data_IF_705751408630
#
_entry.id   IF_705751408630
#
_cell.length_a   1.000
_cell.length_b   1.000
_cell.length_c   1.000
_cell.angle_alpha   90.00
_cell.angle_beta   90.00
_cell.angle_gamma   90.00
#
_symmetry.space_group_name_H-M   'P 1'
#
loop_
_entity.id
_entity.type
_entity.pdbx_description
1 polymer ?
#
# COMPACT_ATOMS: atom_id res chain seq x y z
N UNK A 1 -13.54 4.63 -12.28
CA UNK A 1 -12.17 4.14 -12.51
C UNK A 1 -12.08 2.72 -12.37
N UNK A 2 -11.64 1.95 -12.96
CA UNK A 2 -11.98 0.62 -12.95
C UNK A 2 -11.06 -0.19 -11.96
N UNK A 3 -10.08 0.17 -11.60
CA UNK A 3 -9.62 -0.40 -10.14
C UNK A 3 -10.29 -0.59 -8.88
N UNK A 4 -11.22 0.78 -8.81
CA UNK A 4 -12.12 0.86 -7.61
C UNK A 4 -12.98 -0.69 -7.14
N UNK A 5 -12.81 -1.20 -8.51
CA UNK A 5 -13.76 -2.44 -8.62
C UNK A 5 -13.46 -3.84 -8.12
N UNK A 6 -11.90 -3.91 -7.99
CA UNK A 6 -11.27 -5.09 -7.57
C UNK A 6 -11.65 -4.86 -5.68
N UNK A 7 -11.85 -6.73 -5.89
CA UNK A 7 -12.03 -6.70 -4.25
C UNK A 7 -11.04 -7.79 -4.01
N UNK A 8 -10.04 -7.29 -2.73
CA UNK A 8 -8.84 -7.86 -2.44
C UNK A 8 -8.64 -8.15 -0.96
N UNK A 9 -8.85 -9.51 -0.61
CA UNK A 9 -7.88 -10.22 0.58
C UNK A 9 -7.09 -9.75 0.39
N UNK A 10 -5.93 -9.42 1.49
CA UNK A 10 -4.97 -8.98 1.81
C UNK A 10 -3.51 -10.37 1.38
N UNK A 11 -4.28 -11.50 2.24
CA UNK A 11 -3.39 -13.17 2.24
C UNK A 11 -4.17 -14.16 1.73
N UNK A 12 -3.70 -14.91 1.01
CA UNK A 12 -4.63 -15.91 0.76
C UNK A 12 -3.70 -16.49 -0.98
N UNK A 13 -4.13 -17.43 -1.59
CA UNK A 13 -3.83 -17.42 -3.07
C UNK A 13 -4.58 -16.28 -3.96
N UNK A 14 -3.60 -15.83 -4.93
CA UNK A 14 -3.92 -14.92 -5.90
C UNK A 14 -5.10 -15.06 -5.87
N UNK A 15 -5.69 -16.66 -6.73
CA UNK A 15 -6.89 -16.79 -7.68
C UNK A 15 -8.03 -16.20 -6.88
N UNK A 16 -7.69 -16.83 -5.17
CA UNK A 16 -9.30 -16.65 -4.45
C UNK A 16 -9.34 -15.57 -3.61
N UNK A 17 -8.02 -15.08 -3.73
CA UNK A 17 -8.11 -13.63 -2.88
C UNK A 17 -8.65 -12.53 -3.63
N UNK A 18 -8.54 -12.11 -5.64
CA UNK A 18 -9.09 -11.09 -5.75
C UNK A 18 -10.32 -11.74 -6.53
N UNK A 19 -11.23 -10.07 -6.51
CA UNK A 19 -12.23 -9.94 -7.31
C UNK A 19 -12.97 -9.41 -7.72
N UNK A 20 -13.54 -9.11 -8.91
CA UNK A 20 -14.27 -7.90 -9.67
C UNK A 20 -15.50 -7.87 -9.02
N UNK A 21 -16.03 -6.17 -9.02
CA UNK A 21 -17.17 -5.94 -8.42
C UNK A 21 -17.69 -5.73 -9.79
N UNK A 22 -19.25 -6.27 -9.80
CA UNK A 22 -19.60 -5.68 -11.52
C UNK A 22 -20.36 -4.01 -11.27
N UNK A 23 -20.57 -3.41 -9.90
CA UNK A 23 -21.28 -2.47 -10.06
C UNK A 23 -20.31 -1.95 -8.59
N UNK A 24 -20.52 -0.66 -8.92
CA UNK A 24 -19.29 -0.19 -7.68
C UNK A 24 -20.18 0.50 -6.70
N UNK A 25 -21.30 1.39 -6.81
CA UNK A 25 -22.15 1.29 -6.13
C UNK A 25 -23.14 0.31 -5.45
N UNK A 26 -23.37 -0.69 -5.76
CA UNK A 26 -23.78 -1.76 -5.23
C UNK A 26 -23.31 -2.23 -3.64
N UNK A 27 -21.95 -1.50 -3.36
CA UNK A 27 -21.20 -1.87 -2.54
C UNK A 27 -20.66 -3.25 -1.85
N UNK A 28 -21.45 -4.15 -0.50
CA UNK A 28 -20.93 -5.14 -0.52
C UNK A 28 -22.02 -6.04 -0.94
N UNK A 29 -23.23 -5.95 -1.87
CA UNK A 29 -24.50 -6.30 -2.18
C UNK A 29 -23.89 -6.56 -4.00
N UNK A 30 -22.89 -6.20 -4.63
CA UNK A 30 -22.37 -6.58 -5.70
C UNK A 30 -22.43 -7.99 -5.93
N UNK A 31 -22.95 -8.05 -7.16
CA UNK A 31 -22.31 -9.82 -7.70
C UNK A 31 -20.80 -9.69 -8.00
N UNK A 32 -19.84 -10.57 -7.63
CA UNK A 32 -18.51 -10.52 -7.97
C UNK A 32 -18.20 -11.79 -8.54
N UNK A 33 -17.55 -11.50 -9.87
CA UNK A 33 -16.90 -12.21 -10.90
C UNK A 33 -15.20 -12.33 -10.32
N UNK A 34 -14.64 -13.67 -10.69
CA UNK A 34 -13.51 -13.60 -10.79
C UNK A 34 -12.42 -13.48 -11.54
N UNK A 35 -11.72 -12.63 -11.09
CA UNK A 35 -10.04 -12.12 -11.69
C UNK A 35 -9.89 -13.02 -12.82
N UNK A 36 -9.26 -14.27 -12.44
CA UNK A 36 -8.95 -15.11 -13.57
C UNK A 36 -10.32 -16.03 -13.37
N UNK A 37 -10.95 -16.44 -14.69
CA UNK A 37 -12.20 -17.02 -14.52
C UNK A 37 -12.33 -18.66 -14.91
N UNK A 38 -10.80 -18.96 -14.89
CA UNK A 38 -10.46 -20.55 -15.71
C UNK A 38 -8.94 -20.23 -15.32
N UNK A 39 -8.41 -21.88 -14.09
CA UNK A 39 -7.10 -21.44 -14.17
C UNK A 39 -6.47 -21.97 -15.19
N UNK A 40 -7.39 -22.56 -16.25
CA UNK A 40 -6.38 -22.97 -17.69
C UNK A 40 -6.18 -22.01 -18.91
N UNK A 41 -6.48 -21.11 -18.56
CA UNK A 41 -6.44 -20.24 -19.48
C UNK A 41 -5.76 -18.70 -18.79
N UNK A 42 -4.68 -18.49 -19.25
CA UNK A 42 -3.90 -17.28 -18.90
C UNK A 42 -5.03 -15.95 -19.47
N UNK A 43 -6.34 -15.87 -19.29
CA UNK A 43 -7.17 -14.97 -19.87
C UNK A 43 -7.53 -14.40 -18.67
N UNK A 44 -6.95 -12.68 -18.01
CA UNK A 44 -7.42 -11.90 -16.74
C UNK A 44 -8.00 -11.49 -17.25
N UNK A 45 -9.60 -10.91 -16.19
CA UNK A 45 -10.25 -10.12 -16.50
C UNK A 45 -10.27 -8.65 -17.11
N UNK A 46 -10.95 -8.33 -17.97
CA UNK A 46 -10.94 -7.02 -19.00
C UNK A 46 -9.86 -5.98 -18.08
N UNK A 47 -10.21 -5.33 -17.19
CA UNK A 47 -10.12 -4.53 -16.03
C UNK A 47 -8.69 -4.54 -15.79
N UNK A 48 -7.83 -6.08 -15.66
CA UNK A 48 -6.22 -6.12 -15.63
C UNK A 48 -5.84 -5.01 -16.48
N UNK A 49 -6.14 -5.01 -17.54
CA UNK A 49 -5.61 -3.72 -18.84
C UNK A 49 -5.92 -2.66 -18.95
N UNK A 50 -6.58 -2.38 -17.36
CA UNK A 50 -6.77 -0.58 -17.79
C UNK A 50 -6.29 -0.38 -16.49
N UNK A 51 -6.00 1.24 -16.98
CA UNK A 51 -4.53 2.21 -15.63
C UNK A 51 -5.11 2.17 -14.45
N UNK A 52 -4.40 1.84 -13.95
CA UNK A 52 -4.56 1.39 -12.03
C UNK A 52 -4.35 2.89 -11.50
N UNK A 53 -4.18 4.22 -12.09
CA UNK A 53 -4.33 5.29 -11.51
C UNK A 53 -5.11 6.14 -12.87
N UNK A 54 -5.73 7.29 -12.07
CA UNK A 54 -6.24 8.51 -13.15
C UNK A 54 -5.80 9.83 -13.07
N UNK A 55 -5.16 10.19 -13.36
CA UNK A 55 -4.24 10.10 -14.60
C UNK A 55 -3.23 8.94 -14.83
N UNK A 56 -3.57 8.22 -15.72
CA UNK A 56 -2.69 7.19 -15.72
C UNK A 56 -0.74 7.89 -15.58
N UNK A 57 0.17 6.67 -14.79
CA UNK A 57 1.59 7.01 -14.61
C UNK A 57 2.19 5.68 -14.69
N UNK A 58 3.73 5.95 -14.85
CA UNK A 58 4.61 4.90 -15.82
C UNK A 58 4.84 4.07 -14.55
N UNK A 59 4.70 4.52 -13.11
CA UNK A 59 5.53 4.11 -12.03
C UNK A 59 4.40 4.51 -10.28
N UNK A 60 4.22 3.91 -9.54
CA UNK A 60 4.22 4.17 -7.88
C UNK A 60 5.05 3.73 -6.85
N UNK A 61 4.68 4.94 -6.39
CA UNK A 61 5.94 4.30 -5.44
C UNK A 61 4.76 4.61 -3.67
N UNK A 62 5.37 3.64 -3.34
CA UNK A 62 4.43 3.78 -1.87
C UNK A 62 5.67 4.20 -0.86
N UNK A 63 5.97 5.11 -0.64
CA UNK A 63 6.82 5.53 0.37
C UNK A 63 5.77 6.48 1.67
N UNK A 64 6.39 6.05 2.32
CA UNK A 64 5.31 6.83 3.72
C UNK A 64 5.42 8.63 4.15
N UNK A 65 5.14 9.03 2.84
CA UNK A 65 5.13 10.33 2.62
C UNK A 65 4.60 11.46 4.27
N UNK A 66 5.32 11.37 4.79
CA UNK A 66 4.40 12.30 5.61
C UNK A 66 2.76 13.01 5.49
N UNK A 67 2.30 11.84 6.13
CA UNK A 67 0.85 12.63 6.71
C UNK A 67 1.05 13.30 7.61
N UNK A 68 1.20 14.72 7.20
CA UNK A 68 0.86 15.78 7.63
C UNK A 68 -0.42 15.76 8.27
N UNK A 69 -0.44 15.48 9.17
CA UNK A 69 -2.03 16.02 10.22
C UNK A 69 -1.69 17.13 10.32
N UNK A 70 -2.68 17.64 9.14
CA UNK A 70 -2.67 19.58 9.28
C UNK A 70 -3.60 19.97 10.82
N UNK A 71 -3.25 19.49 11.91
CA UNK A 71 -3.33 19.96 13.09
C UNK A 71 -2.39 21.04 14.04
N UNK A 72 -2.35 22.45 13.18
CA UNK A 72 -1.36 23.67 12.97
C UNK A 72 -1.91 24.02 15.13
N UNK A 73 -1.90 23.18 15.90
CA UNK A 73 -1.62 23.90 17.45
C UNK A 73 -1.00 23.07 18.16
N UNK A 74 0.59 23.86 18.69
CA UNK A 74 1.46 23.56 19.42
C UNK A 74 2.54 22.60 19.29
N UNK A 75 3.48 22.52 18.16
CA UNK A 75 5.15 22.13 18.38
C UNK A 75 5.62 22.99 19.41
N UNK A 76 6.38 22.88 20.36
CA UNK A 76 7.10 23.29 21.63
C UNK A 76 8.43 23.08 20.24
N UNK A 77 8.90 24.26 20.54
CA UNK A 77 10.13 24.59 19.75
C UNK A 77 11.22 24.12 20.61
N UNK A 78 11.30 22.77 19.93
CA UNK A 78 12.65 21.72 21.18
C UNK A 78 14.13 22.73 20.44
N UNK A 79 14.25 23.53 21.05
CA UNK A 79 15.69 23.97 20.75
C UNK A 79 16.65 22.86 20.90
N UNK A 80 17.30 22.91 19.65
CA UNK A 80 18.32 21.88 19.48
C UNK A 80 19.37 21.46 20.64
N UNK A 81 19.33 20.62 21.29
CA UNK A 81 20.44 20.19 22.03
C UNK A 81 21.78 19.94 21.33
N UNK A 82 22.97 20.91 21.61
CA UNK A 82 24.44 20.73 21.82
C UNK A 82 25.05 19.69 21.86
N UNK A 83 25.68 18.56 21.85
CA UNK A 83 26.66 18.00 21.91
C UNK A 83 27.99 18.98 23.13
N UNK A 84 28.43 18.23 24.01
CA UNK A 84 30.05 19.16 24.94
C UNK A 84 30.56 19.77 23.92
N UNK A 85 30.48 19.09 22.89
CA UNK A 85 31.41 20.17 22.12
C UNK A 85 30.63 21.51 20.93
N UNK A 86 29.47 21.91 21.08
CA UNK A 86 28.93 22.35 20.18
C UNK A 86 28.44 22.11 18.60
N UNK A 87 28.99 20.74 18.28
CA UNK A 87 28.11 19.99 17.41
C UNK A 87 26.49 20.15 17.01
N UNK A 88 26.02 20.45 16.09
CA UNK A 88 24.73 20.31 16.10
C UNK A 88 24.39 18.48 15.71
N UNK A 89 23.84 18.20 16.38
CA UNK A 89 23.11 16.24 16.59
C UNK A 89 22.47 16.63 15.39
N UNK A 90 22.69 15.47 14.51
CA UNK A 90 22.08 15.89 13.10
C UNK A 90 20.61 15.59 13.89
N UNK A 91 19.54 16.34 13.58
CA UNK A 91 18.17 16.19 13.91
C UNK A 91 17.55 15.19 13.47
N UNK A 92 17.35 14.29 14.78
CA UNK A 92 16.93 13.20 15.49
C UNK A 92 15.86 12.71 14.97
N UNK A 93 15.73 11.70 14.07
CA UNK A 93 14.69 11.62 12.70
C UNK A 93 13.19 11.06 13.56
N UNK A 94 12.85 12.12 13.35
CA UNK A 94 11.21 12.35 14.31
C UNK A 94 10.55 11.36 14.58
N UNK A 95 11.09 10.11 15.22
CA UNK A 95 10.78 9.05 15.76
C UNK A 95 8.66 9.43 15.59
N UNK A 96 7.88 8.77 14.27
CA UNK A 96 6.61 8.50 14.40
C UNK A 96 5.94 8.25 15.16
N UNK A 97 5.31 8.53 16.07
CA UNK A 97 4.71 8.05 17.90
C UNK A 97 2.94 8.29 17.18
N UNK A 98 2.38 7.17 17.08
CA UNK A 98 1.18 7.18 16.94
C UNK A 98 0.53 6.26 18.28
N UNK A 99 0.00 6.47 18.98
CA UNK A 99 -0.69 6.12 19.81
C UNK A 99 -0.06 5.30 20.94
N UNK A 100 1.05 6.10 21.35
CA UNK A 100 2.11 5.78 22.44
C UNK A 100 2.97 4.78 21.95
N UNK A 101 2.84 5.17 20.46
CA UNK A 101 4.12 3.70 19.85
C UNK A 101 4.87 4.20 19.08
N UNK A 102 6.01 4.08 19.34
CA UNK A 102 7.37 4.38 18.15
C UNK A 102 7.01 3.13 16.80
N UNK A 103 6.42 4.11 15.53
CA UNK A 103 6.17 3.52 14.19
C UNK A 103 8.03 2.75 13.70
N UNK A 104 7.76 1.93 13.17
CA UNK A 104 8.71 1.80 12.55
C UNK A 104 9.25 2.34 11.22
N UNK A 105 10.50 2.83 11.27
CA UNK A 105 11.12 4.04 10.91
C UNK A 105 11.80 3.83 9.15
N UNK A 106 12.14 2.74 8.91
CA UNK A 106 12.37 2.13 7.87
C UNK A 106 12.27 1.48 6.89
N UNK A 107 10.67 2.04 6.17
CA UNK A 107 9.86 1.08 5.20
C UNK A 107 10.50 0.83 4.29
N UNK A 108 10.88 -0.50 3.60
CA UNK A 108 10.87 -1.11 2.42
C UNK A 108 9.36 -0.01 1.48
N UNK A 109 10.12 0.62 0.70
CA UNK A 109 9.24 1.34 -0.16
C UNK A 109 8.77 0.76 -1.23
N UNK A 110 7.68 0.01 -1.73
CA UNK A 110 7.04 -1.00 -2.54
C UNK A 110 7.15 0.24 -3.89
N UNK A 111 7.35 -0.20 -4.68
CA UNK A 111 8.06 0.96 -6.45
C UNK A 111 6.81 -0.41 -7.46
N UNK A 112 5.78 -0.09 -7.82
CA UNK A 112 5.37 -0.57 -8.37
C UNK A 112 5.63 -0.43 -10.40
N UNK A 113 5.95 -1.51 -11.02
CA UNK A 113 6.36 -1.06 -12.38
C UNK A 113 5.65 -1.57 -13.24
N UNK A 114 5.09 -0.84 -14.21
CA UNK A 114 4.41 -1.50 -15.73
C UNK A 114 5.51 -2.05 -16.20
N UNK A 115 4.78 -3.50 -16.80
CA UNK A 115 5.49 -4.48 -17.26
C UNK A 115 5.52 -4.80 -18.32
N UNK A 116 4.43 -4.11 -19.59
CA UNK A 116 4.34 -4.87 -21.35
C UNK A 116 3.39 -3.11 -21.47
N UNK A 117 2.88 -1.97 -20.49
CA UNK A 117 2.61 -0.37 -21.34
C UNK A 117 3.18 0.43 -20.62
N UNK A 118 3.22 1.78 -21.09
CA UNK A 118 3.58 2.96 -20.86
C UNK A 118 3.17 3.87 -19.41
N UNK A 119 1.93 2.85 -18.75
CA UNK A 119 1.41 2.87 -17.55
C UNK A 119 0.82 1.76 -16.89
N UNK A 120 1.12 1.67 -15.30
CA UNK A 120 0.88 0.96 -14.54
C UNK A 120 -0.41 0.43 -14.57
N UNK A 121 -1.00 -0.96 -15.04
CA UNK A 121 -2.10 -1.36 -15.50
C UNK A 121 -2.67 -2.00 -14.01
N UNK A 122 -4.12 -2.29 -13.56
CA UNK A 122 -4.59 -3.04 -12.32
C UNK A 122 -3.59 -4.05 -12.49
N UNK A 123 -3.63 -5.01 -13.20
CA UNK A 123 -2.58 -6.58 -13.06
C UNK A 123 -1.10 -5.90 -12.93
N UNK A 124 -0.78 -5.15 -13.16
CA UNK A 124 0.76 -4.87 -12.46
C UNK A 124 0.86 -4.52 -11.46
N UNK A 125 -0.17 -3.32 -10.84
CA UNK A 125 0.00 -3.17 -9.67
C UNK A 125 -0.36 -4.41 -8.43
N UNK A 126 -1.87 -5.40 -8.39
CA UNK A 126 -2.50 -6.33 -7.63
C UNK A 126 -1.74 -7.45 -8.06
N UNK A 127 -0.69 -8.05 -9.04
CA UNK A 127 0.04 -8.43 -8.92
C UNK A 127 1.46 -8.20 -8.27
N UNK A 128 1.76 -7.31 -8.03
CA UNK A 128 2.89 -6.64 -7.32
C UNK A 128 2.57 -6.58 -6.18
N UNK A 129 2.20 -5.82 -5.56
CA UNK A 129 1.06 -5.43 -4.29
C UNK A 129 0.89 -6.86 -3.25
N UNK A 130 0.38 -7.86 -3.85
CA UNK A 130 -0.09 -9.13 -3.51
C UNK A 130 1.05 -10.03 -3.27
N UNK A 131 2.14 -10.52 -4.30
CA UNK A 131 3.76 -10.77 -3.70
C UNK A 131 4.21 -9.78 -2.41
N UNK A 132 3.97 -8.67 -2.01
CA UNK A 132 5.01 -8.08 -1.20
C UNK A 132 3.95 -8.58 -0.03
N UNK A 133 2.67 -8.03 -0.07
CA UNK A 133 2.09 -8.46 0.98
C UNK A 133 1.94 -10.08 1.74
N UNK A 134 2.48 -10.55 0.87
CA UNK A 134 2.74 -12.57 1.23
C UNK A 134 3.85 -12.78 2.05
N UNK A 135 4.76 -11.65 1.15
CA UNK A 135 6.41 -11.54 2.09
C UNK A 135 6.31 -11.14 3.55
N UNK A 136 5.52 -10.08 3.05
CA UNK A 136 4.99 -9.08 4.90
C UNK A 136 4.31 -10.36 5.76
N UNK A 137 3.34 -11.18 5.43
CA UNK A 137 2.48 -12.20 6.13
C UNK A 137 2.84 -12.22 7.87
N UNK A 138 3.65 -12.78 7.74
CA UNK A 138 4.31 -13.53 8.84
C UNK A 138 5.39 -12.27 9.54
N UNK A 139 5.37 -11.05 9.26
CA UNK A 139 5.79 -10.30 10.65
C UNK A 139 4.14 -9.53 10.60
N UNK A 140 3.45 -9.08 10.08
CA UNK A 140 2.47 -8.67 10.72
C UNK A 140 1.45 -9.61 11.16
N UNK A 141 1.56 -10.76 10.88
CA UNK A 141 0.72 -11.46 12.00
C UNK A 141 1.95 -11.52 13.41
N UNK A 142 2.83 -11.97 13.43
CA UNK A 142 3.72 -11.89 14.79
C UNK A 142 3.39 -10.57 15.55
N UNK A 143 3.79 -9.13 14.44
CA UNK A 143 3.18 -7.99 14.96
C UNK A 143 2.01 -7.94 15.77
N UNK A 144 1.05 -8.34 15.41
CA UNK A 144 -0.40 -8.31 15.77
C UNK A 144 -0.93 -9.41 17.18
N UNK A 145 0.30 -10.61 17.25
CA UNK A 145 0.38 -11.01 18.42
C UNK A 145 1.01 -10.55 19.70
N UNK A 146 2.08 -9.75 19.23
CA UNK A 146 2.71 -8.86 20.41
C UNK A 146 1.69 -7.46 20.77
N UNK A 147 0.87 -7.64 20.52
CA UNK A 147 -0.40 -6.77 21.22
C UNK A 147 -1.54 -7.28 21.71
N UNK A 148 -1.59 -8.51 21.94
CA UNK A 148 -2.64 -9.09 22.50
C UNK A 148 -1.85 -10.54 23.69
#
# INVERSE_FOLDING_TARGET
>A
MDMLRVRWEAFGSFEESVAVADDLDAGAASSLSPYEPDDESDIFHEISKSPATEPPVGSITGDDQEWVDGDDEDVPEEEGGVDEIGDPLPAARKLMRCCDQDRPHDTLPLLVFSTKQPFVTVHDYVTQVHAWLQELEGDILRAWEELY
#
